data_IF_151258119663
#
_entry.id   IF_151258119663
#
_cell.length_a   1.000
_cell.length_b   1.000
_cell.length_c   1.000
_cell.angle_alpha   90.00
_cell.angle_beta   90.00
_cell.angle_gamma   90.00
#
_symmetry.space_group_name_H-M   'P 1'
#
loop_
_entity.id
_entity.type
_entity.pdbx_description
1 polymer ?
#
# COMPACT_ATOMS: atom_id res chain seq x y z
N UNK A 1 12.39 1.06 -0.52
CA UNK A 1 11.74 -0.48 -1.40
C UNK A 1 10.24 0.29 -1.18
N UNK A 2 9.50 -0.12 -2.20
CA UNK A 2 8.22 -0.41 -2.10
C UNK A 2 7.46 -1.63 -2.48
N UNK A 3 6.49 -1.69 -1.73
CA UNK A 3 5.79 -3.59 -1.68
C UNK A 3 4.51 -3.36 -1.01
N UNK A 4 3.88 -4.02 -1.63
CA UNK A 4 2.07 -4.33 -1.62
C UNK A 4 1.83 -5.84 -1.10
N UNK A 5 1.51 -6.24 0.47
CA UNK A 5 1.67 -7.38 0.58
C UNK A 5 -0.17 -7.26 0.64
N UNK A 6 -0.58 -8.71 -0.05
CA UNK A 6 -2.36 -8.62 -0.11
C UNK A 6 -2.55 -9.09 1.45
N UNK A 7 -3.88 -8.57 0.83
CA UNK A 7 -4.84 -9.19 2.53
C UNK A 7 -4.59 -10.51 3.06
N UNK A 8 -4.60 -11.72 1.65
CA UNK A 8 -4.21 -13.30 1.85
C UNK A 8 -3.22 -13.36 2.23
N UNK A 9 -2.25 -12.62 2.08
CA UNK A 9 -0.68 -13.27 2.12
C UNK A 9 -0.06 -13.60 3.41
N UNK A 10 0.54 -14.81 3.81
CA UNK A 10 1.15 -15.20 4.83
C UNK A 10 2.27 -14.18 5.51
N UNK A 11 2.66 -12.88 4.66
CA UNK A 11 3.79 -12.68 4.69
C UNK A 11 3.45 -11.26 5.43
N UNK A 12 1.72 -11.28 5.82
CA UNK A 12 0.76 -9.73 6.30
C UNK A 12 1.28 -10.41 7.59
N UNK A 13 1.41 -11.75 8.15
CA UNK A 13 1.41 -12.70 9.60
C UNK A 13 2.92 -11.94 10.33
N UNK A 14 4.19 -11.57 9.23
CA UNK A 14 4.89 -10.55 9.97
C UNK A 14 5.09 -9.27 9.73
N UNK A 15 3.86 -8.65 9.34
CA UNK A 15 3.92 -7.22 10.09
C UNK A 15 3.41 -7.04 11.84
N UNK A 16 3.97 -6.33 11.88
CA UNK A 16 3.13 -5.99 13.58
C UNK A 16 2.34 -5.43 13.74
N UNK A 17 1.27 -6.39 14.96
CA UNK A 17 -0.52 -5.97 14.48
C UNK A 17 -0.52 -4.44 14.70
N UNK A 18 -0.03 -3.78 15.50
CA UNK A 18 -0.21 -2.10 15.58
C UNK A 18 -0.42 -1.58 14.43
N UNK A 19 0.38 -1.97 13.62
CA UNK A 19 0.36 -1.35 12.22
C UNK A 19 -0.55 -1.96 11.27
N UNK A 20 -1.20 -2.99 11.44
CA UNK A 20 -2.32 -3.57 10.54
C UNK A 20 -3.95 -2.43 11.40
N UNK A 21 -3.60 -1.61 10.78
CA UNK A 21 -5.12 -0.42 10.97
C UNK A 21 -6.38 -1.05 10.41
N UNK A 22 -7.11 -1.34 10.94
CA UNK A 22 -8.48 -1.82 10.69
C UNK A 22 -9.31 -1.29 9.64
N UNK A 23 -8.96 -0.08 8.99
CA UNK A 23 -9.70 1.02 8.05
C UNK A 23 -8.34 1.35 7.16
N UNK A 24 -9.06 1.66 5.67
CA UNK A 24 -8.39 2.15 4.93
C UNK A 24 -8.04 3.29 4.90
N UNK A 25 -6.70 3.97 5.20
CA UNK A 25 -6.41 5.31 5.15
C UNK A 25 -6.71 6.62 4.30
N UNK A 26 -7.08 5.84 3.22
CA UNK A 26 -7.80 6.48 2.23
C UNK A 26 -8.97 7.17 2.16
N UNK A 27 -9.93 5.66 2.60
CA UNK A 27 -11.66 6.30 2.30
C UNK A 27 -12.39 6.08 3.84
N UNK A 28 -11.37 5.87 5.14
CA UNK A 28 -11.96 5.41 6.32
C UNK A 28 -12.43 3.88 6.50
N UNK A 29 -12.81 3.41 5.42
CA UNK A 29 -13.83 1.98 5.41
C UNK A 29 -12.79 0.88 6.41
N UNK A 30 -13.84 0.44 6.60
CA UNK A 30 -13.53 -0.67 7.96
C UNK A 30 -13.69 -1.91 7.12
N UNK A 31 -12.66 -2.23 6.13
CA UNK A 31 -12.87 -3.22 5.22
C UNK A 31 -11.56 -3.92 5.10
N UNK A 32 -11.23 -4.87 5.18
CA UNK A 32 -9.74 -6.07 4.77
C UNK A 32 -9.41 -4.88 3.94
N UNK A 33 -8.10 -5.00 4.46
CA UNK A 33 -6.77 -3.74 3.32
C UNK A 33 -5.92 -4.40 3.55
N UNK A 34 -5.48 -4.25 2.20
CA UNK A 34 -3.49 -4.71 1.69
C UNK A 34 -3.14 -3.64 2.32
N UNK A 35 -1.94 -4.06 2.44
CA UNK A 35 -0.69 -3.15 3.32
C UNK A 35 -0.06 -2.69 1.73
N UNK A 36 0.47 -1.80 1.70
CA UNK A 36 1.71 -0.58 1.41
C UNK A 36 2.65 0.13 2.02
N UNK A 37 3.86 -0.74 1.71
CA UNK A 37 5.11 -0.94 3.09
C UNK A 37 5.65 0.02 2.26
N UNK A 38 5.76 1.06 2.55
CA UNK A 38 7.20 2.02 1.90
C UNK A 38 8.40 2.50 2.85
N UNK A 39 9.42 1.43 2.72
CA UNK A 39 10.64 1.81 3.26
C UNK A 39 11.98 1.93 2.68
N UNK A 40 12.50 2.78 4.02
CA UNK A 40 14.44 3.08 3.42
C UNK A 40 14.62 1.70 2.80
N UNK A 41 15.31 1.51 1.81
CA UNK A 41 16.07 0.41 1.34
C UNK A 41 17.79 0.09 2.25
N UNK A 42 17.44 -1.22 2.40
CA UNK A 42 18.14 -1.68 3.50
C UNK A 42 17.72 -1.56 5.21
N UNK A 43 16.86 -0.95 5.47
CA UNK A 43 15.98 -0.01 6.73
C UNK A 43 14.41 -0.50 7.15
N UNK A 44 14.51 -0.48 8.47
CA UNK A 44 13.13 -0.72 9.18
C UNK A 44 12.37 0.47 9.42
N UNK A 45 12.98 1.76 8.85
CA UNK A 45 12.28 2.92 9.07
C UNK A 45 11.64 3.11 7.79
N UNK A 46 10.06 3.60 7.92
CA UNK A 46 8.85 3.66 6.93
C UNK A 46 7.91 4.19 7.16
N UNK A 47 6.87 4.33 6.15
CA UNK A 47 5.60 4.29 6.59
C UNK A 47 4.52 2.55 6.27
N UNK A 48 3.66 2.97 6.73
CA UNK A 48 2.79 1.31 6.01
C UNK A 48 1.46 1.87 6.54
N UNK A 49 0.36 2.39 5.11
CA UNK A 49 -0.64 2.34 4.99
C UNK A 49 -1.31 1.18 4.16
N UNK A 50 -2.47 1.14 4.88
CA UNK A 50 -3.71 0.57 4.62
C UNK A 50 -4.46 0.60 3.68
N UNK A 51 -4.69 0.57 2.38
CA UNK A 51 -5.53 0.62 1.22
C UNK A 51 -6.66 -0.82 1.25
N UNK A 52 -7.82 -0.25 1.17
CA UNK A 52 -9.00 -1.43 0.29
C UNK A 52 -8.51 -1.57 -0.80
N UNK A 53 -9.21 -2.48 -1.65
CA UNK A 53 -9.10 -2.96 -3.06
C UNK A 53 -9.23 -1.72 -4.07
N UNK A 54 -10.52 -0.89 -3.65
CA UNK A 54 -10.92 0.02 -4.88
C UNK A 54 -9.87 1.29 -4.52
N UNK A 55 -9.46 1.95 -3.44
CA UNK A 55 -8.09 2.63 -3.41
C UNK A 55 -6.84 2.06 -3.68
N UNK A 56 -6.45 0.76 -3.73
CA UNK A 56 -5.48 0.20 -4.05
C UNK A 56 -5.74 0.53 -5.85
N UNK A 57 -6.28 0.05 -6.31
CA UNK A 57 -6.79 0.04 -7.52
C UNK A 57 -6.52 1.30 -8.32
N UNK A 58 -7.46 2.75 -7.52
CA UNK A 58 -7.05 3.95 -7.93
C UNK A 58 -5.53 4.49 -7.73
N UNK A 59 -4.97 4.30 -7.01
CA UNK A 59 -3.50 4.28 -6.82
C UNK A 59 -3.26 3.73 -7.78
N UNK A 60 -3.06 2.68 -8.30
CA UNK A 60 -1.95 1.83 -9.79
C UNK A 60 -2.35 2.56 -10.75
N UNK A 61 -3.76 3.03 -10.86
CA UNK A 61 -3.85 3.72 -12.40
C UNK A 61 -3.53 5.24 -12.00
N UNK A 62 -3.38 5.89 -11.21
CA UNK A 62 -2.68 7.22 -11.14
C UNK A 62 -1.01 6.77 -11.07
N UNK A 63 -0.46 6.07 -10.90
CA UNK A 63 0.86 5.89 -11.29
C UNK A 63 0.84 5.21 -12.57
N UNK A 64 -0.04 4.81 -12.80
CA UNK A 64 0.32 4.47 -14.70
C UNK A 64 0.09 5.58 -15.95
N UNK A 65 -0.60 5.87 -15.30
CA UNK A 65 -1.16 7.72 -15.90
C UNK A 65 0.33 8.53 -15.55
N UNK A 66 0.80 8.87 -14.47
CA UNK A 66 2.33 9.69 -14.40
C UNK A 66 3.04 8.98 -15.15
N UNK A 67 3.28 7.58 -15.36
CA UNK A 67 4.20 7.17 -16.09
C UNK A 67 4.04 7.58 -17.61
N UNK A 68 2.93 7.13 -17.91
CA UNK A 68 2.70 7.85 -19.53
C UNK A 68 3.11 9.23 -19.56
N UNK A 69 2.71 9.85 -18.94
CA UNK A 69 2.74 11.59 -19.30
C UNK A 69 4.42 11.85 -18.99
N UNK A 70 4.97 10.82 -18.51
CA UNK A 70 6.26 11.26 -18.63
C UNK A 70 7.32 10.53 -19.87
N UNK A 71 6.73 10.13 -20.94
CA UNK A 71 6.82 9.67 -22.15
C UNK A 71 7.23 10.76 -23.39
N UNK A 72 6.52 11.55 -22.74
CA UNK A 72 6.16 12.72 -23.96
C UNK A 72 7.53 13.66 -23.43
N UNK A 73 8.86 13.14 -24.02
CA UNK A 73 10.01 13.72 -23.91
C UNK A 73 10.98 13.36 -25.30
#
# INVERSE_FOLDING_TARGET
>A
MIEILNKNSKEKEKINYRQLGNFCNSCGSKIESNILSIRQDGGNSGTIISLCDKCLQELKTKIATLEDENVEV
#
